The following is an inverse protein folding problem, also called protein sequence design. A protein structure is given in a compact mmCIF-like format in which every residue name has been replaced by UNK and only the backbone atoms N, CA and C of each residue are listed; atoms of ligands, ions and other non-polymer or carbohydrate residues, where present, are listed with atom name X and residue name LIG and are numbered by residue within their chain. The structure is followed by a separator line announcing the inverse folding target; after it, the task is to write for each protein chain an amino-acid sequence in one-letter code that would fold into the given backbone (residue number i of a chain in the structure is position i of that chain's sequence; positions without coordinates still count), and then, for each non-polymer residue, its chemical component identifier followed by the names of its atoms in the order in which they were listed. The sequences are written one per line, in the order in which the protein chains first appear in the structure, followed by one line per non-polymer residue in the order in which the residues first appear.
data_IF_145451805933
#
_entry.id   IF_145451805933
#
_cell.length_a   1.000
_cell.length_b   1.000
_cell.length_c   1.000
_cell.angle_alpha   90.00
_cell.angle_beta   90.00
_cell.angle_gamma   90.00
#
_symmetry.space_group_name_H-M   'P 1'
#
loop_
_entity.id
_entity.type
_entity.pdbx_description
1 polymer ?
#
# COMPACT_ATOMS: atom_id res chain seq x y z
N UNK A 1 1.32 2.57 -14.67
CA UNK A 1 1.00 1.62 -13.63
C UNK A 1 -0.54 1.38 -13.68
N UNK A 2 -0.62 -0.31 -13.54
CA UNK A 2 -2.23 -0.09 -13.41
C UNK A 2 -2.88 -0.14 -12.39
N UNK A 3 -2.38 0.14 -10.96
CA UNK A 3 -2.57 0.65 -9.57
C UNK A 3 -1.81 1.61 -9.38
N UNK A 4 -2.28 3.09 -10.02
CA UNK A 4 -1.51 4.19 -9.91
C UNK A 4 -0.88 5.16 -8.80
N UNK A 5 -2.35 4.91 -7.50
CA UNK A 5 -2.24 5.17 -6.74
C UNK A 5 -1.50 4.28 -5.73
N UNK A 6 -2.34 2.81 -5.46
CA UNK A 6 -1.11 2.05 -4.70
C UNK A 6 0.41 2.01 -4.95
N UNK A 7 0.33 2.46 -6.62
CA UNK A 7 1.77 2.34 -7.01
C UNK A 7 2.78 3.44 -5.82
N UNK A 8 2.15 4.18 -5.96
CA UNK A 8 2.51 6.08 -5.08
C UNK A 8 2.46 5.71 -3.47
N UNK A 9 1.79 4.74 -3.29
CA UNK A 9 2.02 4.47 -1.86
C UNK A 9 3.37 3.74 -1.40
N UNK A 10 3.13 2.65 -2.60
CA UNK A 10 4.11 1.92 -2.22
C UNK A 10 5.50 2.19 -2.75
N UNK A 11 6.07 2.47 -3.85
CA UNK A 11 7.27 3.28 -4.00
C UNK A 11 7.60 4.68 -3.39
N UNK A 12 6.30 5.06 -2.92
CA UNK A 12 6.91 6.87 -2.28
C UNK A 12 7.17 6.19 -0.97
N UNK A 13 7.00 5.66 0.15
CA UNK A 13 6.78 5.00 1.80
C UNK A 13 7.13 4.12 2.08
N UNK A 14 6.68 3.11 1.09
CA UNK A 14 7.32 1.72 1.75
C UNK A 14 8.34 1.34 0.86
N UNK A 15 9.22 2.05 0.73
CA UNK A 15 10.65 1.59 -0.54
C UNK A 15 11.75 1.11 0.46
N UNK A 16 13.08 1.03 0.34
CA UNK A 16 14.15 0.94 0.63
C UNK A 16 14.86 2.35 2.32
N UNK A 17 14.26 3.16 1.42
CA UNK A 17 14.36 4.84 2.31
C UNK A 17 13.19 5.01 3.34
N UNK A 18 11.97 3.97 3.71
CA UNK A 18 11.18 4.20 4.59
C UNK A 18 11.24 5.13 5.32
N UNK A 19 11.90 4.72 6.27
CA UNK A 19 12.59 5.26 7.68
C UNK A 19 13.00 6.85 7.39
N UNK A 20 12.82 7.49 6.47
CA UNK A 20 12.71 8.94 6.18
C UNK A 20 11.83 9.29 6.64
N UNK A 21 10.47 8.95 6.59
CA UNK A 21 8.96 9.02 6.83
C UNK A 21 8.28 8.49 7.82
N UNK A 22 8.62 7.19 8.60
CA UNK A 22 8.56 6.56 9.95
C UNK A 22 9.02 5.38 10.07
N UNK A 23 8.41 4.46 11.03
CA UNK A 23 9.12 2.81 11.32
C UNK A 23 8.29 2.06 11.74
N UNK A 24 6.84 2.63 11.18
CA UNK A 24 5.21 2.07 11.52
C UNK A 24 4.83 2.22 10.16
N UNK A 25 3.96 1.21 10.09
CA UNK A 25 3.08 1.15 9.00
C UNK A 25 1.77 2.26 9.06
N UNK A 26 1.66 2.46 10.40
CA UNK A 26 0.63 3.73 11.04
C UNK A 26 1.29 5.50 10.65
N UNK A 27 2.84 4.87 10.98
CA UNK A 27 3.53 6.78 10.23
C UNK A 27 3.75 6.53 9.39
N UNK A 28 4.18 5.78 8.17
CA UNK A 28 4.24 5.48 6.71
C UNK A 28 2.87 6.04 5.91
N UNK A 29 1.70 5.50 6.33
CA UNK A 29 0.29 6.03 5.70
C UNK A 29 -0.05 7.29 6.24
N UNK A 30 0.56 7.59 7.72
CA UNK A 30 -0.19 9.02 8.10
C UNK A 30 0.93 10.07 7.31
N UNK A 31 2.44 9.86 7.06
CA UNK A 31 2.66 10.50 5.70
C UNK A 31 2.42 10.71 4.83
N UNK A 32 1.90 9.57 3.77
CA UNK A 32 1.31 9.55 2.48
C UNK A 32 0.13 10.64 2.94
N UNK A 33 -0.94 10.27 3.54
CA UNK A 33 -2.54 10.93 3.76
C UNK A 33 -2.57 12.62 4.13
N UNK A 34 -0.96 12.88 4.45
CA UNK A 34 -1.59 14.35 4.82
C UNK A 34 -0.81 15.02 3.70
N UNK A 35 -0.59 14.61 2.39
CA UNK A 35 -0.53 15.56 1.45
C UNK A 35 -1.30 14.91 0.28
N UNK A 36 -2.05 14.14 0.80
CA UNK A 36 -3.57 14.09 -0.39
C UNK A 36 -4.92 14.33 0.12
N UNK A 37 -5.72 14.42 -0.76
CA UNK A 37 -7.05 14.87 -0.69
C UNK A 37 -7.81 13.82 -0.35
N UNK A 38 -9.07 13.58 0.28
CA UNK A 38 -10.05 12.59 0.47
C UNK A 38 -10.49 11.66 -1.00
N UNK A 39 -10.31 12.34 -2.34
CA UNK A 39 -10.41 11.74 -3.57
C UNK A 39 -9.40 11.05 -3.82
N UNK A 40 -8.07 11.42 -3.48
CA UNK A 40 -6.50 10.70 -3.84
C UNK A 40 -6.93 9.33 -2.77
N UNK A 41 -7.21 9.58 -1.81
CA UNK A 41 -7.24 8.57 -0.39
C UNK A 41 -7.92 7.18 -0.69
N UNK A 42 -9.64 8.06 -1.13
CA UNK A 42 -10.57 7.03 -2.30
C UNK A 42 -9.70 6.28 -3.13
N UNK A 43 -9.13 6.88 -4.02
CA UNK A 43 -8.72 6.28 -5.42
C UNK A 43 -7.40 5.47 -5.48
N UNK A 44 -6.43 5.80 -3.89
CA UNK A 44 -5.62 4.41 -3.08
C UNK A 44 -6.65 3.05 -2.63
N UNK A 45 -7.33 3.63 -2.35
CA UNK A 45 -8.07 1.99 -1.19
C UNK A 45 -9.65 1.62 -3.09
N UNK A 46 -9.65 2.48 -3.99
CA UNK A 46 -9.74 1.60 -4.76
C UNK A 46 -8.90 0.67 -5.87
N UNK A 47 -7.84 1.53 -5.66
CA UNK A 47 -6.38 0.42 -6.29
C UNK A 47 -6.58 -0.60 -5.55
N UNK A 48 -6.41 -0.71 -4.40
CA UNK A 48 -6.15 -1.50 -3.46
C UNK A 48 -7.46 -2.83 -3.49
N UNK A 49 -8.64 -2.40 -3.68
CA UNK A 49 -9.80 -3.00 -3.88
C UNK A 49 -9.84 -4.24 -5.15
N UNK A 50 -9.52 -3.31 -6.35
CA UNK A 50 -8.99 -3.80 -7.73
C UNK A 50 -7.99 -4.68 -7.64
N UNK A 51 -6.71 -4.54 -6.78
CA UNK A 51 -5.26 -5.60 -7.44
C UNK A 51 -5.77 -6.47 -6.28
N UNK A 52 -6.66 -6.74 -5.37
CA UNK A 52 -6.50 -8.05 -4.74
C UNK A 52 -7.90 -8.75 -5.72
N UNK A 53 -9.01 -7.73 -6.37
CA UNK A 53 -10.16 -9.05 -6.95
C UNK A 53 -9.35 -8.96 -8.28
N UNK A 54 -8.37 -8.29 -9.25
CA UNK A 54 -7.90 -9.12 -10.38
C UNK A 54 -6.52 -10.38 -10.20
N UNK A 55 -6.50 -10.24 -9.04
CA UNK A 55 -5.12 -11.60 -8.47
C UNK A 55 -5.72 -12.22 -7.26
N UNK A 56 -7.15 -12.29 -7.06
CA UNK A 56 -7.66 -13.09 -6.19
C UNK A 56 -7.46 -14.53 -5.51
N UNK A 57 -6.64 -14.98 -7.04
CA UNK A 57 -5.83 -16.58 -6.60
C UNK A 57 -4.39 -16.25 -6.80
N UNK A 58 -3.97 -15.35 -6.60
CA UNK A 58 -2.38 -15.18 -7.02
C UNK A 58 -1.34 -13.79 -6.28
N UNK A 59 -2.52 -13.60 -5.33
CA UNK A 59 -2.14 -12.24 -4.66
C UNK A 59 -0.68 -11.95 -4.45
N UNK A 60 -0.08 -13.13 -3.48
CA UNK A 60 1.34 -12.55 -3.20
C UNK A 60 2.27 -12.84 -4.40
N UNK A 61 2.00 -13.44 -5.38
CA UNK A 61 2.82 -13.31 -6.18
C UNK A 61 2.71 -12.38 -7.51
N UNK A 62 1.64 -11.81 -7.64
CA UNK A 62 1.91 -10.61 -8.20
C UNK A 62 2.09 -9.22 -7.39
N UNK A 63 1.74 -9.32 -6.29
CA UNK A 63 2.43 -8.22 -5.63
C UNK A 63 4.08 -8.33 -5.06
N UNK A 64 4.26 -9.64 -4.97
CA UNK A 64 5.64 -9.58 -5.48
C UNK A 64 6.60 -8.94 -7.17
N UNK A 65 5.32 -9.51 -8.00
CA UNK A 65 6.41 -9.39 -9.40
C UNK A 65 5.93 -7.07 -9.71
N UNK A 66 5.24 -6.78 -9.34
CA UNK A 66 4.16 -5.66 -9.27
C UNK A 66 5.74 -4.58 -8.24
N UNK A 67 5.94 -4.99 -6.84
CA UNK A 67 6.19 -4.51 -6.05
C UNK A 67 7.48 -4.58 -4.84
N UNK A 68 7.60 -5.92 -5.45
CA UNK A 68 8.49 -6.47 -4.25
C UNK A 68 10.30 -6.24 -4.41
N UNK A 69 10.54 -5.45 -5.33
CA UNK A 69 11.74 -4.67 -5.39
C UNK A 69 11.98 -3.35 -4.44
N UNK A 70 10.54 -3.17 -3.70
CA UNK A 70 10.08 -2.00 -3.40
C UNK A 70 9.65 -2.00 -1.53
N UNK A 71 8.79 -3.31 -1.27
CA UNK A 71 8.61 -3.79 -0.22
C UNK A 71 8.00 -5.16 -0.28
N UNK A 72 8.46 -5.79 1.00
CA UNK A 72 7.95 -6.92 1.22
C UNK A 72 7.32 -6.79 2.33
N UNK A 73 5.45 -7.04 1.68
CA UNK A 73 4.82 -7.19 2.89
C UNK A 73 4.39 -7.86 3.93
N UNK A 74 5.70 -8.72 4.00
CA UNK A 74 5.74 -9.92 4.68
C UNK A 74 6.34 -8.90 6.36
N UNK A 75 7.23 -7.90 5.66
CA UNK A 75 7.85 -7.50 6.84
C UNK A 75 6.80 -6.83 8.02
N UNK A 76 6.10 -6.03 7.18
CA UNK A 76 4.58 -5.08 8.24
C UNK A 76 4.01 -6.13 8.58
N UNK A 77 3.05 -7.41 7.88
CA UNK A 77 1.40 -7.93 8.51
C UNK A 77 2.11 -9.71 7.95
N UNK A 78 1.30 -10.39 8.42
CA UNK A 78 1.69 -11.44 8.40
C UNK A 78 1.22 -12.43 6.60
N UNK A 79 0.63 -11.59 6.26
CA UNK A 79 0.38 -11.74 4.70
C UNK A 79 0.08 -10.16 3.51
N UNK A 80 -0.37 -10.61 2.31
CA UNK A 80 -0.15 -9.45 1.35
C UNK A 80 -1.66 -9.27 1.59
N UNK A 81 -2.45 -9.79 1.61
CA UNK A 81 -3.54 -9.50 2.07
C UNK A 81 -4.31 -8.81 3.47
N UNK A 82 -3.90 -9.45 4.28
CA UNK A 82 -3.18 -8.47 5.47
C UNK A 82 -2.77 -7.33 5.59
N UNK A 83 -1.43 -6.94 4.88
CA UNK A 83 -1.33 -5.97 4.70
C UNK A 83 -1.48 -4.87 3.68
N UNK A 84 -2.09 -5.22 2.44
CA UNK A 84 -3.18 -4.16 1.80
C UNK A 84 -4.83 -4.01 2.58
N UNK A 85 -5.14 -4.74 3.41
CA UNK A 85 -6.67 -4.48 4.06
C UNK A 85 -6.02 -3.51 5.44
N UNK A 86 -5.12 -3.86 6.14
CA UNK A 86 -4.49 -2.39 6.94
C UNK A 86 -3.97 -1.61 6.17
N UNK A 87 -3.47 -1.05 5.31
CA UNK A 87 -3.41 -0.07 4.43
C UNK A 87 -4.70 0.60 4.33
N UNK A 88 -5.92 0.37 3.65
CA UNK A 88 -6.61 0.51 3.54
C UNK A 88 -7.51 1.00 4.62
N UNK A 89 -7.96 0.38 5.92
CA UNK A 89 -8.38 0.59 6.99
C UNK A 89 -7.80 2.10 7.24
N UNK A 90 -6.84 2.14 7.41
CA UNK A 90 -5.47 3.19 7.97
C UNK A 90 -6.05 4.44 7.25
N UNK A 91 -5.73 4.60 5.72
CA UNK A 91 -6.27 5.51 4.59
C UNK A 91 -8.11 5.78 4.79
N UNK A 92 -8.42 5.08 5.29
CA UNK A 92 -9.75 5.33 5.64
C UNK A 92 -9.99 6.17 7.04
N UNK A 93 -9.24 6.18 7.77
CA UNK A 93 -9.14 6.83 9.28
C UNK A 93 -8.14 7.90 9.57
N UNK A 94 -7.89 8.31 8.19
CA UNK A 94 -6.74 9.75 8.05
C UNK A 94 -7.85 10.71 7.94
#
# INVERSE_FOLDING_TARGET
MKYYDLGQLILGYFNEDFDYWGNTIEELVRACASGCTPDMINATVADIDRFKSDHAGNLDAAFEEEFGYQCDPTAWERTTEAFLDKLKRLLLSE
#
